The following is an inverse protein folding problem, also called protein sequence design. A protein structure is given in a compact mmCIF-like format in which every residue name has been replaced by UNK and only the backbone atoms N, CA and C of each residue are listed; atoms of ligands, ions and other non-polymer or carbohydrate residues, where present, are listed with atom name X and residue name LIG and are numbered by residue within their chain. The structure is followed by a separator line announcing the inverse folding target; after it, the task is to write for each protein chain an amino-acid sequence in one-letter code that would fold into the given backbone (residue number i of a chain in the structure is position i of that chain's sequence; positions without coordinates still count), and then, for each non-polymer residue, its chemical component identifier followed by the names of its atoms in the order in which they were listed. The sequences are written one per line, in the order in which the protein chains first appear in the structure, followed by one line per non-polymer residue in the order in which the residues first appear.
data_IF_984170474897
#
_entry.id   IF_984170474897
#
_cell.length_a   1.000
_cell.length_b   1.000
_cell.length_c   1.000
_cell.angle_alpha   90.00
_cell.angle_beta   90.00
_cell.angle_gamma   90.00
#
_symmetry.space_group_name_H-M   'P 1'
#
loop_
_entity.id
_entity.type
_entity.pdbx_description
1 polymer ?
#
# COMPACT_ATOMS: atom_id res chain seq x y z
N UNK A 1 -9.63 -19.61 6.88
CA UNK A 1 -9.46 -18.71 5.70
C UNK A 1 -9.49 -20.04 4.74
N UNK A 2 -10.05 -19.71 4.19
CA UNK A 2 -10.19 -20.75 2.73
C UNK A 2 -10.68 -22.35 3.36
N UNK A 3 -9.37 -23.29 2.59
CA UNK A 3 -9.36 -24.23 2.94
C UNK A 3 -8.23 -24.58 4.35
N UNK A 4 -7.52 -22.90 4.71
CA UNK A 4 -6.43 -23.06 5.71
C UNK A 4 -7.65 -23.00 7.07
N UNK A 5 -7.15 -24.25 8.39
CA UNK A 5 -7.83 -24.45 9.16
C UNK A 5 -6.27 -23.77 10.59
N UNK A 6 -6.87 -22.66 10.84
CA UNK A 6 -6.15 -22.30 11.97
C UNK A 6 -6.24 -22.69 13.70
N UNK A 7 -6.37 -23.06 14.55
CA UNK A 7 -6.25 -24.06 15.65
C UNK A 7 -5.66 -22.46 16.52
N UNK A 8 -6.73 -22.66 17.66
CA UNK A 8 -6.43 -21.57 19.10
C UNK A 8 -5.76 -20.09 18.18
N UNK A 9 -6.53 -19.57 17.56
CA UNK A 9 -6.31 -18.70 17.09
C UNK A 9 -7.20 -17.40 17.82
N UNK A 10 -5.92 -16.40 18.68
CA UNK A 10 -6.33 -15.12 19.43
C UNK A 10 -7.28 -14.29 18.55
N UNK A 11 -8.14 -13.43 18.84
CA UNK A 11 -8.60 -12.09 18.05
C UNK A 11 -9.26 -11.54 18.93
N UNK A 12 -9.56 -10.35 18.38
CA UNK A 12 -10.08 -9.13 19.44
C UNK A 12 -11.38 -9.20 19.13
N UNK A 13 -12.83 -9.11 19.57
CA UNK A 13 -13.83 -9.15 19.67
C UNK A 13 -13.89 -7.53 20.30
N UNK A 14 -14.58 -6.88 18.92
CA UNK A 14 -15.09 -5.05 19.81
C UNK A 14 -16.38 -5.31 20.52
N UNK A 15 -16.52 -4.66 21.30
CA UNK A 15 -17.99 -4.50 22.01
C UNK A 15 -18.33 -2.91 21.83
N UNK A 16 -18.01 -2.02 20.85
CA UNK A 16 -18.28 -0.96 21.18
C UNK A 16 -17.56 -0.53 19.70
N UNK A 17 -17.95 0.15 18.42
CA UNK A 17 -17.37 0.58 17.14
C UNK A 17 -18.30 1.90 16.67
N UNK A 18 -17.17 2.98 16.95
CA UNK A 18 -17.42 4.22 16.48
C UNK A 18 -18.43 4.22 15.14
N UNK A 19 -19.21 5.38 15.34
CA UNK A 19 -20.22 5.32 13.55
C UNK A 19 -19.16 5.67 12.55
N UNK A 20 -18.17 6.20 12.76
CA UNK A 20 -17.38 6.87 11.78
C UNK A 20 -16.13 6.62 12.15
N UNK A 21 -15.51 5.61 11.11
CA UNK A 21 -15.98 5.31 9.84
C UNK A 21 -16.40 3.99 9.60
N UNK A 22 -16.64 3.16 10.52
CA UNK A 22 -17.13 1.53 10.73
C UNK A 22 -18.28 1.89 10.24
N UNK A 23 -19.63 2.71 10.19
CA UNK A 23 -20.47 2.48 9.98
C UNK A 23 -20.99 2.26 8.49
N UNK A 24 -20.12 2.55 7.76
CA UNK A 24 -20.50 2.45 6.16
C UNK A 24 -19.37 2.07 5.20
N UNK A 25 -18.53 0.91 6.14
CA UNK A 25 -18.22 -0.10 5.64
C UNK A 25 -18.60 -1.37 4.84
N UNK A 26 -17.74 -2.00 4.22
CA UNK A 26 -18.35 -3.35 3.41
C UNK A 26 -17.75 -4.07 4.08
N UNK A 27 -17.43 -4.48 5.03
CA UNK A 27 -16.91 -5.45 5.93
C UNK A 27 -16.74 -4.91 7.35
N UNK A 28 -16.91 -6.36 8.14
CA UNK A 28 -16.95 -6.82 9.30
C UNK A 28 -16.16 -6.46 10.42
N UNK A 29 -14.90 -6.56 9.83
CA UNK A 29 -13.58 -6.97 10.71
C UNK A 29 -12.01 -6.61 9.85
N UNK A 30 -11.39 -6.30 10.86
CA UNK A 30 -9.82 -6.75 9.74
C UNK A 30 -9.35 -7.72 10.29
N UNK A 31 -8.73 -8.45 9.60
CA UNK A 31 -7.57 -9.38 9.61
C UNK A 31 -6.23 -8.20 9.32
N UNK A 32 -5.44 -8.65 10.60
CA UNK A 32 -3.74 -7.59 10.80
C UNK A 32 -3.11 -8.60 10.01
N UNK A 33 -2.06 -8.28 8.92
CA UNK A 33 -1.10 -9.26 8.26
C UNK A 33 0.21 -8.61 8.38
N UNK A 34 0.84 -7.89 9.30
CA UNK A 34 1.72 -7.37 10.01
C UNK A 34 2.53 -8.62 10.51
N UNK A 35 4.03 -7.91 10.67
CA UNK A 35 4.97 -9.11 11.35
C UNK A 35 4.57 -9.97 12.52
N UNK A 36 5.07 -11.15 12.39
CA UNK A 36 4.65 -12.56 12.88
C UNK A 36 5.27 -12.05 14.44
N UNK A 37 4.85 -11.27 14.81
CA UNK A 37 5.61 -10.96 16.16
C UNK A 37 4.14 -10.84 16.96
N UNK A 38 4.23 -11.08 18.32
CA UNK A 38 3.01 -10.74 19.58
C UNK A 38 3.16 -9.44 19.36
N UNK A 39 1.53 -9.32 19.03
CA UNK A 39 1.02 -7.72 18.73
C UNK A 39 1.51 -7.01 20.41
N UNK A 40 0.95 -5.68 20.62
CA UNK A 40 0.32 -4.95 22.15
C UNK A 40 0.25 -6.11 23.14
N UNK A 41 -0.57 -6.54 22.50
CA UNK A 41 -1.27 -7.21 23.63
C UNK A 41 -0.81 -9.02 24.03
N UNK A 42 0.71 -9.15 23.26
CA UNK A 42 1.22 -10.41 23.86
C UNK A 42 1.03 -11.84 23.02
N UNK A 43 -0.06 -11.42 21.98
CA UNK A 43 -0.63 -12.14 20.87
C UNK A 43 -0.07 -12.40 19.80
N UNK A 44 -0.20 -14.02 19.31
CA UNK A 44 0.41 -13.89 17.52
C UNK A 44 -0.42 -13.46 16.63
N UNK A 45 0.26 -13.12 15.69
CA UNK A 45 -0.45 -13.26 14.27
C UNK A 45 -1.48 -14.25 14.03
N UNK A 46 -2.28 -14.55 12.75
CA UNK A 46 -3.04 -15.07 11.82
C UNK A 46 -1.99 -16.05 11.00
N UNK A 47 -1.04 -15.12 10.63
CA UNK A 47 0.39 -15.78 9.80
C UNK A 47 1.16 -16.15 10.62
N UNK A 48 1.64 -15.62 11.70
CA UNK A 48 2.67 -16.86 12.81
C UNK A 48 1.82 -18.20 13.47
N UNK A 49 0.75 -17.76 13.53
CA UNK A 49 0.12 -19.12 13.42
C UNK A 49 -0.28 -20.05 12.83
N UNK A 50 -0.50 -20.01 11.49
CA UNK A 50 -0.47 -20.42 9.46
C UNK A 50 0.84 -21.18 9.85
N UNK A 51 2.16 -20.37 9.97
CA UNK A 51 3.56 -20.68 9.66
C UNK A 51 3.63 -21.92 10.84
N UNK A 52 3.87 -21.55 12.17
CA UNK A 52 4.00 -22.91 13.23
C UNK A 52 3.11 -23.77 13.41
N UNK A 53 1.76 -23.97 12.83
CA UNK A 53 1.02 -24.88 12.47
C UNK A 53 1.35 -25.50 11.08
N UNK A 54 2.27 -25.44 10.42
CA UNK A 54 2.72 -25.70 9.03
C UNK A 54 2.07 -25.82 8.26
N UNK A 55 0.45 -24.98 7.70
CA UNK A 55 -0.08 -24.49 7.02
C UNK A 55 -0.19 -23.98 5.84
N UNK A 56 1.23 -23.59 5.54
CA UNK A 56 0.98 -23.02 4.25
C UNK A 56 2.54 -23.54 3.80
N UNK A 57 2.53 -24.12 2.59
CA UNK A 57 4.16 -24.48 2.47
C UNK A 57 5.55 -23.23 1.66
N UNK A 58 4.74 -22.26 2.05
CA UNK A 58 5.96 -20.79 2.44
C UNK A 58 5.97 -20.11 3.12
N UNK A 59 6.78 -19.01 3.93
CA UNK A 59 6.59 -17.80 4.91
C UNK A 59 5.86 -16.98 4.44
N UNK A 60 5.20 -16.75 3.32
CA UNK A 60 4.92 -15.59 2.48
C UNK A 60 3.46 -15.41 2.29
N UNK A 61 2.62 -14.10 1.91
CA UNK A 61 1.53 -14.07 1.20
C UNK A 61 1.89 -13.28 -0.10
N UNK A 62 0.85 -12.84 -0.45
CA UNK A 62 0.77 -12.27 -1.82
C UNK A 62 -0.41 -11.52 -1.78
N UNK A 63 -0.73 -10.28 -2.74
CA UNK A 63 -1.69 -9.81 -2.67
C UNK A 63 -1.93 -9.42 -4.62
N UNK A 64 -2.89 -9.33 -5.22
CA UNK A 64 -3.52 -8.92 -6.77
C UNK A 64 -4.71 -8.72 -6.08
N UNK A 65 -4.67 -7.26 -6.80
CA UNK A 65 -5.61 -6.03 -7.13
C UNK A 65 -6.15 -6.08 -8.22
N UNK A 66 -7.14 -6.18 -8.63
CA UNK A 66 -7.97 -5.55 -9.78
C UNK A 66 -7.90 -4.81 -10.08
N UNK A 67 -7.63 -4.23 -11.54
CA UNK A 67 -7.95 -2.40 -11.80
C UNK A 67 -9.05 -2.51 -12.62
N UNK A 68 -10.42 -3.37 -12.81
CA UNK A 68 -11.06 -3.51 -13.34
C UNK A 68 -12.19 -3.04 -12.07
N UNK A 69 -12.50 -1.52 -12.03
CA UNK A 69 -13.60 -0.95 -11.18
C UNK A 69 -14.55 -1.87 -10.98
N UNK A 70 -14.84 -2.99 -11.35
CA UNK A 70 -16.28 -3.51 -11.29
C UNK A 70 -16.33 -4.80 -10.81
N UNK A 71 -15.21 -5.36 -10.44
CA UNK A 71 -14.44 -6.48 -10.12
C UNK A 71 -13.63 -6.02 -9.01
N UNK A 72 -14.00 -5.68 -7.44
CA UNK A 72 -12.90 -4.95 -6.48
C UNK A 72 -12.47 -6.28 -6.18
N UNK A 73 -12.14 -7.39 -7.18
CA UNK A 73 -11.68 -8.69 -6.19
C UNK A 73 -10.10 -8.24 -6.18
N UNK A 74 -9.87 -8.61 -4.65
CA UNK A 74 -8.12 -8.61 -3.98
C UNK A 74 -8.22 -10.13 -3.96
N UNK A 75 -6.92 -10.50 -4.81
CA UNK A 75 -6.60 -12.10 -4.46
C UNK A 75 -5.64 -12.43 -3.71
N UNK A 76 -5.62 -12.65 -2.03
CA UNK A 76 -4.98 -12.52 -1.17
C UNK A 76 -4.80 -14.20 -1.56
N UNK A 77 -3.08 -14.95 -1.47
CA UNK A 77 -2.72 -15.86 -1.38
C UNK A 77 -1.84 -16.41 -0.74
N UNK A 78 -1.96 -17.51 0.65
CA UNK A 78 -1.10 -17.79 1.37
C UNK A 78 0.31 -18.90 1.00
N UNK A 79 1.46 -18.46 1.28
CA UNK A 79 2.15 -19.54 0.84
C UNK A 79 2.42 -19.90 -0.66
N UNK A 80 1.98 -18.98 -1.34
CA UNK A 80 1.83 -19.38 -2.97
C UNK A 80 2.08 -18.20 -3.48
N UNK A 81 3.13 -17.96 -4.60
CA UNK A 81 2.86 -16.53 -5.37
C UNK A 81 3.30 -16.84 -7.10
N UNK A 82 2.81 -16.16 -7.88
CA UNK A 82 2.10 -16.12 -9.47
C UNK A 82 3.12 -15.32 -9.92
N UNK A 83 4.46 -15.41 -10.86
CA UNK A 83 5.33 -14.63 -11.82
C UNK A 83 6.62 -14.46 -11.45
N UNK A 84 7.68 -13.92 -12.14
CA UNK A 84 9.02 -13.73 -11.89
C UNK A 84 9.06 -12.71 -10.36
N UNK A 85 10.31 -12.90 -9.66
CA UNK A 85 10.41 -12.06 -8.51
C UNK A 85 11.09 -11.24 -8.72
N UNK A 86 10.86 -9.79 -9.00
CA UNK A 86 11.84 -8.68 -8.47
C UNK A 86 12.02 -8.15 -6.92
N UNK A 87 12.82 -8.67 -6.37
CA UNK A 87 13.70 -8.69 -5.32
C UNK A 87 13.30 -7.22 -5.07
N UNK A 88 12.95 -6.75 -3.46
CA UNK A 88 13.43 -5.81 -2.27
C UNK A 88 12.97 -6.40 -1.25
N UNK A 89 13.90 -6.05 -0.03
CA UNK A 89 13.90 -6.32 1.39
C UNK A 89 12.80 -5.34 2.40
N UNK A 90 12.42 -5.34 3.56
CA UNK A 90 11.67 -5.09 4.07
C UNK A 90 12.59 -3.44 4.65
N UNK A 91 12.24 -2.73 4.38
CA UNK A 91 13.04 -1.59 4.20
C UNK A 91 13.28 -0.31 4.65
N UNK A 92 12.97 -0.37 6.01
CA UNK A 92 13.45 1.23 6.77
C UNK A 92 14.42 2.33 6.09
N UNK A 93 14.99 1.87 4.76
CA UNK A 93 15.48 2.96 4.36
C UNK A 93 15.27 2.96 2.48
N UNK A 94 14.77 2.11 1.89
CA UNK A 94 14.69 1.60 0.44
C UNK A 94 14.09 2.74 -0.13
N UNK A 95 13.22 4.34 -0.35
CA UNK A 95 13.18 4.98 -0.88
C UNK A 95 14.01 6.19 -0.71
N UNK A 96 15.02 5.75 -1.55
CA UNK A 96 16.34 6.62 -1.77
C UNK A 96 15.82 7.95 -2.59
N UNK A 97 14.91 7.71 -3.76
CA UNK A 97 14.62 8.77 -4.63
C UNK A 97 12.94 8.85 -5.08
N UNK A 98 12.53 9.58 -5.56
CA UNK A 98 11.46 9.97 -6.45
C UNK A 98 11.47 10.92 -6.80
N UNK A 99 11.00 10.82 -7.72
CA UNK A 99 10.62 11.73 -9.23
C UNK A 99 8.91 11.89 -9.36
N UNK A 100 8.75 12.90 -10.21
CA UNK A 100 7.52 13.32 -11.13
C UNK A 100 7.91 13.76 -12.59
N UNK A 101 7.48 12.93 -13.35
CA UNK A 101 7.81 12.86 -14.46
C UNK A 101 9.39 12.43 -14.91
N UNK A 102 10.30 13.85 -15.45
CA UNK A 102 11.69 13.31 -15.96
C UNK A 102 12.20 14.36 -14.57
N UNK A 103 11.52 14.75 -13.63
CA UNK A 103 12.41 14.99 -12.34
C UNK A 103 12.94 14.59 -11.27
N UNK A 104 13.69 14.68 -10.59
CA UNK A 104 13.95 13.65 -9.51
C UNK A 104 13.78 15.14 -8.33
N UNK A 105 12.81 14.93 -7.25
CA UNK A 105 12.50 15.91 -6.34
C UNK A 105 13.59 16.45 -5.35
N UNK A 106 14.28 15.51 -5.35
CA UNK A 106 15.33 15.50 -3.59
C UNK A 106 15.19 14.62 -2.80
N UNK A 107 13.56 14.89 -2.09
CA UNK A 107 12.78 15.04 -0.98
C UNK A 107 12.74 13.68 -0.37
N UNK A 108 14.39 12.59 -1.25
CA UNK A 108 14.14 11.00 -0.24
C UNK A 108 15.58 10.75 -0.76
N UNK A 109 16.92 12.15 -0.62
CA UNK A 109 18.02 12.58 -0.62
C UNK A 109 18.64 11.79 0.37
N UNK A 110 17.93 11.90 1.65
CA UNK A 110 18.36 11.43 2.90
C UNK A 110 17.80 10.17 3.80
N UNK A 111 17.55 9.56 2.46
CA UNK A 111 16.39 8.47 2.79
C UNK A 111 14.88 8.79 3.22
N UNK A 112 13.85 7.70 2.44
CA UNK A 112 12.69 8.12 3.04
C UNK A 112 12.51 6.04 3.93
N UNK A 113 11.14 6.44 4.73
CA UNK A 113 10.39 5.14 4.93
C UNK A 113 9.06 5.33 4.09
N UNK A 114 8.93 3.56 4.10
CA UNK A 114 7.39 3.53 3.34
C UNK A 114 7.23 2.25 3.46
N UNK A 115 5.53 2.41 4.49
CA UNK A 115 4.80 1.13 3.83
C UNK A 115 4.26 0.69 3.09
N UNK A 116 3.91 -0.34 2.85
CA UNK A 116 3.21 -1.15 1.99
C UNK A 116 1.67 -1.40 2.42
N UNK A 117 0.85 -0.79 2.14
CA UNK A 117 -0.20 -1.16 2.87
C UNK A 117 -2.13 -1.62 2.32
N UNK A 118 -2.55 -2.28 2.82
CA UNK A 118 -3.50 -3.17 1.70
C UNK A 118 -4.75 -2.62 2.48
N UNK A 119 -4.71 -1.75 3.61
CA UNK A 119 -5.70 -0.98 4.19
C UNK A 119 -6.08 0.14 4.01
N UNK A 120 -4.77 0.62 3.22
CA UNK A 120 -5.06 2.05 2.70
C UNK A 120 -5.52 2.10 1.29
N UNK A 121 -6.62 2.81 1.04
CA UNK A 121 -6.86 3.26 -0.31
C UNK A 121 -6.28 3.89 -1.54
N UNK A 122 -5.35 5.36 -0.99
CA UNK A 122 -4.81 6.21 -1.25
C UNK A 122 -3.88 5.91 -1.24
N UNK A 123 -3.10 6.80 -2.05
CA UNK A 123 -1.64 7.35 -2.32
C UNK A 123 -1.03 7.94 -0.75
N UNK A 124 -0.42 7.66 0.17
CA UNK A 124 -0.30 8.53 1.40
C UNK A 124 1.36 9.27 1.44
N UNK A 125 1.31 10.80 1.10
CA UNK A 125 2.29 11.61 0.92
C UNK A 125 2.63 12.27 2.15
N UNK A 126 3.87 12.87 2.49
CA UNK A 126 4.42 13.07 3.88
C UNK A 126 4.29 14.40 3.90
N UNK A 127 3.34 15.05 4.94
CA UNK A 127 2.74 16.34 4.56
C UNK A 127 3.82 17.22 4.58
N UNK A 128 4.82 17.32 4.91
CA UNK A 128 5.86 18.78 4.23
C UNK A 128 5.71 18.43 2.82
N UNK A 129 5.04 17.57 2.21
CA UNK A 129 5.88 17.76 0.46
C UNK A 129 4.60 18.14 0.05
N UNK A 130 3.19 17.48 0.75
CA UNK A 130 2.29 17.87 -0.10
C UNK A 130 1.77 18.70 -1.29
N UNK A 131 2.16 20.08 -0.68
CA UNK A 131 1.90 21.53 -1.31
C UNK A 131 3.03 20.75 -2.71
N UNK A 132 4.04 21.08 -2.52
CA UNK A 132 5.33 20.68 -3.85
C UNK A 132 4.83 19.71 -4.38
N UNK A 133 4.33 18.53 -3.73
CA UNK A 133 3.24 17.43 -4.71
C UNK A 133 2.62 17.82 -5.87
N UNK A 134 1.45 18.20 -4.89
CA UNK A 134 0.63 19.03 -5.72
C UNK A 134 0.40 20.09 -6.83
N UNK A 135 1.59 20.93 -6.30
CA UNK A 135 2.32 21.60 -7.44
C UNK A 135 2.77 21.02 -8.75
N UNK A 136 3.43 20.18 -8.44
CA UNK A 136 4.47 19.04 -9.45
C UNK A 136 3.38 18.65 -10.37
N UNK A 137 2.70 17.97 -9.74
CA UNK A 137 1.14 17.07 -10.79
C UNK A 137 0.47 18.00 -11.52
N UNK A 138 0.51 19.08 -10.94
CA UNK A 138 -0.38 20.37 -11.39
C UNK A 138 -1.92 19.98 -11.19
N UNK A 139 -2.13 20.00 -9.65
CA UNK A 139 -3.04 19.97 -8.92
C UNK A 139 -3.81 21.04 -8.17
N UNK A 140 -5.14 21.54 -7.74
CA UNK A 140 -4.82 22.24 -6.60
C UNK A 140 -4.76 21.99 -5.25
N UNK A 141 -4.39 22.62 -4.39
CA UNK A 141 -4.64 22.83 -3.27
C UNK A 141 -5.63 23.09 -2.84
N UNK A 142 -6.30 22.23 -2.59
CA UNK A 142 -8.47 22.27 -2.18
C UNK A 142 -8.48 21.06 -1.40
N UNK A 143 -9.69 20.99 -0.89
CA UNK A 143 -9.91 20.05 0.00
C UNK A 143 -10.19 18.85 -0.70
N UNK A 144 -10.41 18.78 -1.77
CA UNK A 144 -10.92 17.14 -2.78
C UNK A 144 -10.12 17.08 -4.14
N UNK A 145 -8.88 17.91 -4.21
CA UNK A 145 -8.01 17.48 -5.01
C UNK A 145 -8.81 17.47 -6.33
N UNK A 146 -9.47 18.10 -6.36
CA UNK A 146 -10.30 18.23 -7.97
C UNK A 146 -9.43 18.25 -9.46
N UNK A 147 -9.12 17.51 -10.46
CA UNK A 147 -8.52 18.09 -11.65
C UNK A 147 -9.45 18.28 -13.06
N UNK A 148 -9.22 18.45 -14.09
CA UNK A 148 -9.36 18.57 -15.12
C UNK A 148 -9.41 17.08 -15.84
N UNK A 149 -10.77 16.03 -15.99
CA UNK A 149 -10.51 15.22 -16.19
C UNK A 149 -10.29 14.92 -17.63
N UNK A 150 -10.31 15.97 -18.58
CA UNK A 150 -9.66 16.61 -20.22
C UNK A 150 -7.96 16.33 -19.71
N UNK A 151 -7.43 16.43 -18.63
CA UNK A 151 -5.97 16.88 -19.31
C UNK A 151 -5.16 16.03 -18.13
N UNK A 152 -6.10 15.14 -18.16
CA UNK A 152 -4.83 13.28 -17.11
C UNK A 152 -3.93 13.12 -17.84
N UNK A 153 -4.13 12.73 -19.15
CA UNK A 153 -3.04 12.31 -19.92
C UNK A 153 -1.64 13.22 -20.00
N UNK A 154 -1.76 14.60 -19.61
CA UNK A 154 -0.88 15.82 -19.85
C UNK A 154 -0.24 15.32 -18.33
N UNK A 155 -0.94 14.95 -17.04
CA UNK A 155 -0.08 14.95 -16.06
C UNK A 155 0.85 14.29 -15.88
N UNK A 156 2.22 14.62 -14.77
CA UNK A 156 3.34 13.98 -14.67
C UNK A 156 3.12 12.15 -14.32
N UNK A 157 4.05 11.25 -14.65
CA UNK A 157 3.86 9.88 -13.85
C UNK A 157 5.05 9.78 -12.69
N UNK A 158 4.24 9.37 -11.41
CA UNK A 158 5.18 9.21 -10.65
C UNK A 158 6.59 8.43 -10.72
N UNK A 159 7.09 8.35 -10.19
CA UNK A 159 8.36 7.69 -9.93
C UNK A 159 9.20 6.61 -8.71
N UNK A 160 8.26 6.24 -8.40
CA UNK A 160 9.15 5.31 -7.10
C UNK A 160 10.49 4.36 -7.29
N UNK A 161 11.32 5.11 -6.47
CA UNK A 161 12.58 4.01 -6.93
C UNK A 161 12.89 3.53 -5.37
N UNK A 162 12.91 2.06 -5.48
CA UNK A 162 12.97 1.21 -4.70
C UNK A 162 14.10 0.29 -4.56
N UNK A 163 15.33 0.28 -3.68
CA UNK A 163 16.27 -0.22 -3.51
C UNK A 163 16.82 -0.50 -5.55
N UNK A 164 17.00 0.31 -5.99
CA UNK A 164 17.52 0.61 -7.50
C UNK A 164 16.66 0.53 -8.94
N UNK A 165 15.43 -0.08 -8.29
CA UNK A 165 14.56 -0.52 -9.21
C UNK A 165 13.04 0.85 -9.67
N UNK A 166 12.95 1.28 -10.72
CA UNK A 166 11.77 2.04 -10.82
C UNK A 166 10.39 1.58 -10.86
N UNK A 167 9.58 1.81 -10.06
CA UNK A 167 7.70 1.48 -9.86
C UNK A 167 7.17 2.69 -10.35
N UNK A 168 7.27 2.94 -11.69
CA UNK A 168 6.07 4.14 -12.40
C UNK A 168 4.73 4.05 -12.10
N UNK A 169 3.99 4.93 -11.69
CA UNK A 169 2.52 4.99 -11.53
C UNK A 169 2.32 6.37 -12.76
N UNK A 170 1.76 5.74 -13.42
CA UNK A 170 0.88 6.94 -14.42
C UNK A 170 -0.48 7.40 -14.03
N UNK A 171 -0.43 8.48 -14.28
CA UNK A 171 -1.72 10.02 -14.31
C UNK A 171 -2.91 8.53 -13.81
N UNK A 172 -3.15 7.38 -14.92
CA UNK A 172 -4.67 6.81 -14.62
C UNK A 172 -4.14 5.57 -13.62
N UNK A 173 -3.39 5.74 -12.55
CA UNK A 173 -3.22 5.45 -11.40
C UNK A 173 -3.11 5.64 -10.33
N UNK A 174 -3.14 7.10 -10.19
CA UNK A 174 -3.48 8.13 -9.28
C UNK A 174 -4.74 9.06 -9.19
N UNK A 175 -5.23 9.08 -10.10
CA UNK A 175 -6.04 9.48 -10.58
C UNK A 175 -7.24 9.16 -10.28
N UNK A 176 -8.45 9.44 -9.69
CA UNK A 176 -9.78 8.35 -9.32
C UNK A 176 -10.82 9.74 -10.23
N UNK A 177 -11.70 8.75 -11.53
CA UNK A 177 -12.62 9.27 -11.55
C UNK A 177 -14.00 8.67 -11.76
N UNK A 178 -14.97 9.22 -10.91
CA UNK A 178 -16.08 9.23 -11.05
C UNK A 178 -17.26 9.73 -12.01
N UNK A 179 -17.55 9.18 -12.52
CA UNK A 179 -18.34 9.62 -13.64
C UNK A 179 -18.64 11.35 -13.90
N UNK A 180 -16.98 11.31 -14.24
CA UNK A 180 -16.55 12.74 -14.69
C UNK A 180 -16.26 13.66 -14.14
N UNK A 181 -16.15 13.13 -12.37
CA UNK A 181 -15.59 13.84 -10.85
C UNK A 181 -13.86 13.28 -10.82
N UNK A 182 -13.04 13.72 -11.51
CA UNK A 182 -11.81 13.80 -11.51
C UNK A 182 -11.04 14.13 -10.62
N UNK A 183 -10.62 13.54 -9.22
CA UNK A 183 -9.82 13.90 -8.06
C UNK A 183 -8.61 12.87 -7.96
N UNK A 184 -7.57 13.28 -7.28
CA UNK A 184 -6.02 12.49 -6.97
C UNK A 184 -6.09 11.65 -6.10
N UNK A 185 -6.32 10.39 -5.88
CA UNK A 185 -6.25 9.49 -4.86
C UNK A 185 -4.83 9.32 -4.13
N UNK A 186 -5.06 10.53 -3.43
CA UNK A 186 -3.65 11.04 -2.60
C UNK A 186 -4.05 11.33 -1.18
N UNK A 187 -3.86 11.39 -0.02
CA UNK A 187 -3.86 11.65 0.69
C UNK A 187 -2.46 11.96 1.84
N UNK A 188 -2.72 12.83 3.15
CA UNK A 188 -1.28 13.52 4.05
C UNK A 188 -1.25 12.18 4.39
N UNK A 189 0.31 11.80 5.04
CA UNK A 189 0.58 11.29 6.20
C UNK A 189 0.02 10.98 7.88
N UNK A 190 -0.90 10.53 8.21
CA UNK A 190 -1.42 10.51 9.51
C UNK A 190 -0.54 9.96 9.99
N UNK A 191 0.54 8.75 10.27
CA UNK A 191 1.47 8.36 11.16
C UNK A 191 2.90 8.91 10.66
N UNK A 192 3.71 9.03 11.67
CA UNK A 192 5.22 9.29 11.93
C UNK A 192 5.76 8.56 11.87
N UNK A 193 7.15 8.46 11.25
CA UNK A 193 8.52 7.59 10.92
C UNK A 193 8.35 7.42 12.22
N UNK A 194 8.84 6.25 13.03
CA UNK A 194 9.87 5.91 14.23
C UNK A 194 10.89 7.10 14.57
N UNK A 195 11.69 6.98 13.23
CA UNK A 195 13.26 7.85 13.05
C UNK A 195 13.05 9.43 12.81
N UNK A 196 11.80 9.61 11.97
CA UNK A 196 11.76 10.98 11.85
C UNK A 196 11.92 11.39 10.62
N UNK A 197 12.36 10.12 9.54
CA UNK A 197 12.23 10.60 8.18
C UNK A 197 10.72 10.59 7.24
N UNK A 198 10.79 11.15 6.30
CA UNK A 198 9.46 11.37 5.72
C UNK A 198 9.42 9.88 5.33
N UNK A 199 7.57 9.55 5.71
CA UNK A 199 7.09 8.34 5.39
C UNK A 199 5.98 8.39 4.53
N UNK A 200 6.03 7.41 3.48
CA UNK A 200 5.04 7.47 2.35
C UNK A 200 4.58 5.52 2.99
N UNK A 201 3.27 5.71 2.38
CA UNK A 201 2.28 4.63 2.23
C UNK A 201 1.81 4.48 1.11
N UNK A 202 2.07 3.36 0.56
CA UNK A 202 2.12 2.71 -0.30
C UNK A 202 0.54 1.68 -0.68
N UNK A 203 -0.51 2.13 -0.38
CA UNK A 203 -2.21 1.85 -0.53
C UNK A 203 -2.40 1.60 -2.03
N UNK A 204 -3.96 0.98 -2.03
CA UNK A 204 -4.49 0.43 -3.58
C UNK A 204 -3.92 1.01 -4.25
N UNK A 205 -3.19 2.31 -4.33
CA UNK A 205 -3.26 3.12 -5.76
C UNK A 205 -1.89 2.58 -6.61
N UNK A 206 -0.89 2.10 -5.30
CA UNK A 206 0.24 1.60 -5.43
C UNK A 206 0.25 -0.47 -5.84
N UNK A 207 -0.54 -0.48 -5.08
CA UNK A 207 -0.86 -2.28 -5.08
C UNK A 207 -1.62 -2.52 -6.44
N UNK A 208 -2.92 -1.87 -6.94
CA UNK A 208 -3.30 -1.83 -7.75
C UNK A 208 -2.15 -2.15 -9.46
N UNK A 209 -0.83 -1.57 -9.39
CA UNK A 209 -0.18 -1.28 -10.62
C UNK A 209 0.79 -2.37 -9.96
N UNK A 210 0.82 -3.18 -9.20
CA UNK A 210 2.47 -3.97 -8.56
C UNK A 210 1.32 -5.07 -7.81
N UNK A 211 1.36 -6.06 -8.32
CA UNK A 211 1.75 -7.50 -7.90
C UNK A 211 2.49 -7.37 -6.06
N UNK A 212 1.79 -7.65 -5.01
CA UNK A 212 2.87 -7.30 -4.41
C UNK A 212 3.11 -8.65 -3.32
N UNK A 213 4.07 -9.28 -2.89
CA UNK A 213 4.97 -10.29 -2.34
C UNK A 213 5.47 -10.11 -1.00
N UNK A 214 4.84 -10.55 0.25
CA UNK A 214 5.58 -10.52 1.47
C UNK A 214 5.86 -11.46 1.81
N UNK A 215 7.26 -11.61 2.09
CA UNK A 215 8.11 -12.71 2.20
C UNK A 215 8.51 -12.88 3.70
N UNK A 216 8.33 -13.65 4.42
CA UNK A 216 8.57 -13.28 5.98
C UNK A 216 9.31 -13.90 6.26
N UNK A 217 9.56 -15.24 5.36
CA UNK A 217 10.56 -16.11 5.70
C UNK A 217 12.03 -15.34 5.62
N UNK A 218 12.27 -14.45 4.78
CA UNK A 218 13.44 -13.34 4.73
C UNK A 218 13.43 -12.01 4.64
N UNK A 219 11.97 -11.57 5.33
CA UNK A 219 11.94 -10.41 5.76
C UNK A 219 11.95 -9.57 4.63
N UNK A 220 10.84 -9.77 3.55
CA UNK A 220 11.09 -8.97 2.37
C UNK A 220 9.99 -8.65 1.96
N UNK A 221 9.74 -7.48 1.16
CA UNK A 221 8.64 -6.90 0.06
C UNK A 221 8.82 -7.15 -1.48
N UNK A 222 8.54 -7.94 -2.28
CA UNK A 222 8.61 -8.09 -3.49
C UNK A 222 7.26 -7.48 -4.69
N UNK A 223 7.87 -7.21 -5.77
CA UNK A 223 7.23 -6.54 -6.40
C UNK A 223 7.14 -6.71 -7.92
N UNK A 224 6.23 -6.83 -8.49
CA UNK A 224 5.97 -7.12 -9.93
C UNK A 224 4.52 -6.63 -10.32
N UNK A 225 4.67 -5.89 -12.00
CA UNK A 225 3.96 -5.68 -12.77
C UNK A 225 2.64 -6.25 -12.87
N UNK A 226 1.86 -5.74 -12.37
CA UNK A 226 0.02 -6.34 -11.89
C UNK A 226 -0.66 -6.75 -13.36
N UNK A 227 -1.00 -8.08 -13.89
CA UNK A 227 -1.11 -8.56 -14.90
C UNK A 227 -3.24 -7.58 -14.80
#
# INVERSE_FOLDING_TARGET
VQNIVVQNQEFGLSVDEPTHPWYYLGYDGILGMTNPTPNAMGTYTLLYQMMHQNQISEPLFSFYFSRLRILRHVFCLFGLFVGDFFSSILCSSCFYRFAIGNQATGWCSEGCQGIVDTGTFLLTIPQQYLRNFLQAVKAPYEDSYVVDCNNIQNMPTIIFYINGSQFPLPPSAYVSNDNGNCALAIEATYVSSPNGQPLWILGDVFLKEYYSIFDRGNNRVGFAPSA
#
